data_IF_919219155175
#
_entry.id   IF_919219155175
#
_cell.length_a   1.000
_cell.length_b   1.000
_cell.length_c   1.000
_cell.angle_alpha   90.00
_cell.angle_beta   90.00
_cell.angle_gamma   90.00
#
_symmetry.space_group_name_H-M   'P 1'
#
loop_
_entity.id
_entity.type
_entity.pdbx_description
1 polymer ?
#
# COMPACT_ATOMS: atom_id res chain seq x y z
N UNK A 1 -10.68 -24.76 18.64
CA UNK A 1 -9.55 -24.08 19.33
C UNK A 1 -9.74 -22.40 18.87
N UNK A 2 -10.57 -21.70 19.72
CA UNK A 2 -11.09 -20.43 19.44
C UNK A 2 -9.77 -19.41 19.39
N UNK A 3 -9.01 -18.95 18.32
CA UNK A 3 -8.21 -18.06 17.95
C UNK A 3 -8.78 -16.70 18.27
N UNK A 4 -7.98 -16.08 19.18
CA UNK A 4 -8.40 -14.88 19.54
C UNK A 4 -8.79 -13.91 18.20
N UNK A 5 -9.74 -12.78 17.75
CA UNK A 5 -10.11 -11.80 17.16
C UNK A 5 -8.69 -11.12 16.96
N UNK A 6 -8.40 -11.25 15.77
CA UNK A 6 -7.23 -10.59 15.13
C UNK A 6 -7.71 -9.12 14.61
N UNK A 7 -6.88 -8.51 14.87
CA UNK A 7 -7.23 -6.90 13.94
C UNK A 7 -6.18 -6.47 13.41
N UNK A 8 -6.10 -5.67 12.02
CA UNK A 8 -4.67 -5.39 11.41
C UNK A 8 -5.68 -3.84 11.16
N UNK A 9 -4.05 -2.54 11.32
CA UNK A 9 -3.06 -3.29 12.07
C UNK A 9 -2.90 -3.14 13.72
N UNK A 10 -2.17 -4.47 14.12
CA UNK A 10 -2.53 -4.44 15.29
C UNK A 10 -1.54 -3.13 16.59
N UNK A 11 -0.91 -2.39 15.95
CA UNK A 11 -0.45 -1.07 16.71
C UNK A 11 -0.22 0.09 14.79
N UNK A 12 0.27 0.93 15.47
CA UNK A 12 0.61 2.03 14.48
C UNK A 12 1.98 0.90 13.76
N UNK A 13 1.99 1.31 12.43
CA UNK A 13 3.28 1.06 11.77
C UNK A 13 3.40 2.54 10.78
N UNK A 14 4.58 3.00 11.19
CA UNK A 14 4.88 4.32 11.03
C UNK A 14 6.12 3.86 9.55
N UNK A 15 6.05 4.87 8.34
CA UNK A 15 6.90 4.73 7.37
C UNK A 15 7.06 3.56 6.85
N UNK A 16 5.81 2.96 6.29
CA UNK A 16 6.19 1.28 5.70
C UNK A 16 6.64 1.69 4.38
N UNK A 17 7.79 1.44 3.93
CA UNK A 17 7.85 1.48 2.60
C UNK A 17 7.79 0.81 1.39
N UNK A 18 7.25 1.06 0.22
CA UNK A 18 7.46 -0.16 -0.71
C UNK A 18 7.48 0.69 -2.04
N UNK A 19 8.36 -0.51 -3.05
CA UNK A 19 8.79 -0.43 -4.29
C UNK A 19 8.28 -1.40 -5.19
N UNK A 20 7.57 -0.73 -6.18
CA UNK A 20 7.58 -1.79 -7.85
C UNK A 20 8.79 -1.17 -8.48
N UNK A 21 9.33 -2.03 -8.79
CA UNK A 21 9.88 -1.74 -10.42
C UNK A 21 9.85 -2.82 -10.91
N UNK A 22 9.71 -2.53 -12.62
CA UNK A 22 9.61 -3.76 -13.01
C UNK A 22 10.87 -3.50 -14.16
N UNK A 23 11.82 -3.92 -14.63
CA UNK A 23 13.08 -3.61 -15.56
C UNK A 23 13.18 -4.86 -16.37
N UNK A 24 12.00 -5.14 -17.17
CA UNK A 24 12.34 -6.61 -17.88
C UNK A 24 12.17 -6.03 -19.40
N UNK A 25 12.03 -4.81 -19.53
CA UNK A 25 12.17 -4.23 -21.36
C UNK A 25 11.06 -2.93 -21.00
N UNK A 26 11.19 -2.09 -22.58
CA UNK A 26 9.87 -0.93 -22.14
C UNK A 26 9.09 -1.26 -23.16
N UNK A 27 8.20 -1.19 -21.83
CA UNK A 27 8.34 0.08 -21.23
C UNK A 27 8.20 -0.29 -19.66
N UNK A 28 9.43 0.38 -18.61
CA UNK A 28 9.50 0.30 -17.34
C UNK A 28 8.59 0.56 -16.44
N UNK A 29 8.57 0.36 -15.44
CA UNK A 29 7.67 0.82 -13.91
C UNK A 29 8.17 0.67 -13.12
N UNK A 30 7.94 2.11 -12.55
CA UNK A 30 8.64 2.73 -11.50
C UNK A 30 7.72 3.36 -10.37
N UNK A 31 7.60 2.79 -9.02
CA UNK A 31 6.99 3.83 -8.08
C UNK A 31 7.37 3.27 -6.41
N UNK A 32 7.70 4.36 -5.91
CA UNK A 32 8.11 3.91 -4.58
C UNK A 32 7.15 5.17 -3.88
N UNK A 33 6.57 4.44 -2.77
CA UNK A 33 5.57 5.17 -1.88
C UNK A 33 5.74 4.91 -0.24
N UNK A 34 6.00 5.36 0.75
CA UNK A 34 6.14 5.40 2.29
C UNK A 34 4.60 6.22 3.09
N UNK A 35 4.05 5.32 3.72
CA UNK A 35 2.85 5.39 4.20
C UNK A 35 2.69 4.70 5.56
N UNK A 36 2.01 5.33 6.74
CA UNK A 36 1.71 4.99 7.79
C UNK A 36 0.49 4.23 7.67
N UNK A 37 0.17 2.98 8.62
CA UNK A 37 -0.68 2.42 8.87
C UNK A 37 -1.61 2.33 10.56
N UNK A 38 -2.70 3.13 10.72
CA UNK A 38 -2.75 3.22 11.64
C UNK A 38 -3.99 2.55 12.54
N UNK A 39 -4.10 1.80 13.56
CA UNK A 39 -5.31 0.87 14.02
C UNK A 39 -6.53 2.14 14.25
N UNK A 40 -7.64 1.54 13.88
CA UNK A 40 -9.06 2.20 13.50
C UNK A 40 -9.72 1.38 14.66
N UNK A 41 -10.87 2.06 15.32
CA UNK A 41 -11.98 1.36 15.92
C UNK A 41 -12.88 0.32 14.40
N UNK A 42 -13.10 1.22 13.39
CA UNK A 42 -13.58 0.15 12.37
C UNK A 42 -13.14 0.71 11.28
N UNK A 43 -13.35 0.00 9.73
CA UNK A 43 -13.28 0.61 8.51
C UNK A 43 -12.04 0.48 7.80
N UNK A 44 -11.72 0.96 6.85
CA UNK A 44 -10.82 1.23 6.05
C UNK A 44 -10.90 3.09 5.12
N UNK A 45 -9.84 3.32 6.00
CA UNK A 45 -9.59 4.87 5.27
C UNK A 45 -8.66 5.30 4.79
N UNK A 46 -8.27 5.87 3.83
CA UNK A 46 -7.33 6.08 2.46
C UNK A 46 -6.57 7.97 3.13
N UNK A 47 -5.69 8.13 3.29
CA UNK A 47 -5.04 9.96 3.11
C UNK A 47 -4.18 10.04 2.40
N UNK A 48 -3.97 11.08 2.03
CA UNK A 48 -2.39 11.53 1.55
C UNK A 48 -1.71 12.73 2.62
N UNK A 49 -1.03 12.72 3.56
CA UNK A 49 -0.29 13.97 4.31
C UNK A 49 -0.32 15.19 3.06
N UNK A 50 -0.11 15.95 3.75
CA UNK A 50 -0.24 17.18 3.40
C UNK A 50 1.18 17.60 2.44
N UNK A 51 2.12 17.14 3.38
CA UNK A 51 3.72 16.77 2.70
C UNK A 51 3.80 16.02 1.65
N UNK A 52 3.04 15.22 1.08
CA UNK A 52 2.79 14.79 0.21
C UNK A 52 2.96 15.10 -1.16
N UNK A 53 3.73 16.07 -1.76
CA UNK A 53 3.79 16.92 -2.81
C UNK A 53 5.24 16.51 -3.94
N UNK A 54 5.42 16.40 -5.09
CA UNK A 54 6.13 16.04 -5.86
C UNK A 54 7.03 17.31 -6.69
N UNK A 55 7.79 18.17 -6.29
CA UNK A 55 8.52 19.33 -6.84
C UNK A 55 8.71 19.18 -8.17
N UNK A 56 8.04 19.81 -9.43
CA UNK A 56 8.46 19.83 -10.71
C UNK A 56 7.29 18.70 -10.98
N UNK A 57 5.93 18.62 -10.72
CA UNK A 57 5.19 17.77 -11.28
C UNK A 57 4.12 18.20 -11.50
N UNK A 58 2.92 18.39 -12.29
CA UNK A 58 1.39 18.74 -12.06
C UNK A 58 0.76 17.93 -11.04
N UNK A 59 0.20 18.74 -10.02
CA UNK A 59 -0.87 18.15 -9.42
C UNK A 59 -1.51 17.49 -9.39
N UNK A 60 -2.37 17.60 -10.49
CA UNK A 60 -3.43 16.98 -10.88
C UNK A 60 -3.06 15.67 -11.24
N UNK A 61 -1.50 15.28 -11.64
CA UNK A 61 -0.77 14.02 -12.18
C UNK A 61 -0.74 13.64 -10.84
N UNK A 62 0.42 14.13 -9.79
CA UNK A 62 0.90 13.59 -8.35
C UNK A 62 -0.92 13.11 -7.67
N UNK A 63 -1.92 14.10 -7.51
CA UNK A 63 -3.54 13.04 -7.55
C UNK A 63 -3.36 12.17 -7.69
N UNK A 64 -3.61 11.95 -9.58
CA UNK A 64 -3.78 10.69 -9.75
C UNK A 64 -3.12 9.49 -9.67
N UNK A 65 -1.96 9.51 -9.15
CA UNK A 65 -1.07 8.47 -8.69
C UNK A 65 -1.70 8.77 -7.15
N UNK A 66 -1.55 9.52 -6.40
CA UNK A 66 -1.69 9.06 -5.16
C UNK A 66 -3.62 8.23 -4.82
N UNK A 67 -4.14 8.54 -5.75
CA UNK A 67 -5.67 7.98 -5.90
C UNK A 67 -5.48 6.61 -6.15
N UNK A 68 -4.58 6.42 -7.91
CA UNK A 68 -4.13 5.12 -7.97
C UNK A 68 -3.28 3.78 -6.16
N UNK A 69 -2.69 4.41 -6.11
CA UNK A 69 -2.02 3.99 -5.08
C UNK A 69 -3.19 3.73 -3.56
N UNK A 70 -4.23 5.02 -3.56
CA UNK A 70 -5.32 4.47 -2.75
C UNK A 70 -5.64 3.33 -2.99
N UNK A 71 -6.21 2.98 -3.96
CA UNK A 71 -7.22 1.87 -5.18
C UNK A 71 -6.30 0.52 -4.43
N UNK A 72 -5.01 0.75 -5.11
CA UNK A 72 -4.30 -0.66 -4.70
C UNK A 72 -4.27 -1.42 -3.38
N UNK A 73 -4.24 -0.02 -2.23
CA UNK A 73 -4.27 -0.47 -0.80
C UNK A 73 -5.60 -1.08 -0.56
N UNK A 74 -6.63 -0.38 -1.04
CA UNK A 74 -7.98 -1.01 -0.51
C UNK A 74 -8.19 -2.43 -1.36
N UNK A 75 -7.88 -2.54 -2.31
CA UNK A 75 -8.26 -3.99 -2.78
C UNK A 75 -7.21 -5.07 -2.30
N UNK A 76 -5.94 -4.61 -2.30
CA UNK A 76 -5.05 -5.75 -1.04
C UNK A 76 -5.85 -5.95 0.19
N UNK A 77 -6.56 -5.09 0.87
CA UNK A 77 -7.09 -4.97 2.15
C UNK A 77 -8.65 -6.04 2.02
N UNK A 78 -9.13 -5.83 1.10
CA UNK A 78 -10.26 -6.63 0.53
C UNK A 78 -9.98 -8.21 0.12
N UNK A 79 -9.24 -8.13 -0.42
CA UNK A 79 -8.48 -10.12 -0.77
C UNK A 79 -8.09 -10.22 0.46
N UNK A 80 -6.75 -9.62 1.47
CA UNK A 80 -6.55 -9.82 2.43
C UNK A 80 -7.52 -10.16 3.84
N UNK A 81 -8.71 -9.47 3.75
CA UNK A 81 -10.06 -9.94 4.71
C UNK A 81 -10.81 -10.92 4.36
N UNK A 82 -10.91 -10.79 2.66
CA UNK A 82 -11.67 -12.23 2.48
C UNK A 82 -10.62 -13.56 2.36
N UNK A 83 -9.39 -13.37 2.36
CA UNK A 83 -8.84 -14.53 2.67
C UNK A 83 -8.70 -14.88 4.37
N UNK A 84 -8.76 -14.10 5.19
CA UNK A 84 -8.37 -14.10 6.34
C UNK A 84 -9.62 -13.53 7.40
N UNK A 85 -11.05 -14.30 7.04
CA UNK A 85 -12.64 -13.48 7.82
C UNK A 85 -12.16 -13.74 9.49
N UNK A 86 -10.85 -14.67 9.77
CA UNK A 86 -10.80 -14.31 12.04
C UNK A 86 -10.11 -13.04 11.46
N UNK A 87 -9.84 -12.07 10.91
CA UNK A 87 -9.01 -10.48 10.82
C UNK A 87 -9.81 -9.44 10.83
N UNK A 88 -10.22 -8.77 12.06
CA UNK A 88 -10.83 -6.99 11.51
C UNK A 88 -10.02 -6.74 10.74
N UNK A 89 -10.24 -5.51 9.78
CA UNK A 89 -9.41 -5.34 8.85
C UNK A 89 -10.04 -4.05 9.36
N UNK A 90 -9.19 -3.00 10.37
CA UNK A 90 -9.94 -1.68 10.83
C UNK A 90 -8.53 -0.40 10.66
N UNK A 91 -8.29 0.36 9.59
CA UNK A 91 -7.28 0.81 9.22
C UNK A 91 -7.40 2.25 8.99
N UNK A 92 -6.34 3.17 8.62
CA UNK A 92 -6.03 4.32 8.59
C UNK A 92 -4.77 4.16 7.80
N UNK A 93 -4.68 4.30 6.54
CA UNK A 93 -3.86 4.57 5.43
C UNK A 93 -3.55 6.02 5.14
N UNK A 94 -2.00 6.41 5.65
CA UNK A 94 -1.73 7.82 5.53
C UNK A 94 -0.50 7.45 4.50
N UNK A 95 -0.67 8.45 2.97
CA UNK A 95 0.42 8.35 2.57
C UNK A 95 1.43 9.35 2.39
N UNK A 96 2.70 9.14 2.90
CA UNK A 96 3.65 10.56 3.21
C UNK A 96 4.39 11.18 2.48
N UNK A 97 4.75 10.23 1.52
CA UNK A 97 5.55 10.55 0.39
C UNK A 97 5.28 9.39 -0.87
N UNK A 98 5.61 10.00 -2.21
CA UNK A 98 5.83 9.21 -3.43
C UNK A 98 7.26 9.19 -3.89
N UNK A 99 7.73 8.48 -4.41
CA UNK A 99 8.84 9.25 -5.82
C UNK A 99 8.44 8.80 -7.14
N UNK A 100 8.55 9.40 -7.75
CA UNK A 100 8.60 9.51 -9.18
C UNK A 100 9.44 9.70 -10.33
N UNK A 101 8.93 8.60 -11.05
CA UNK A 101 10.07 8.50 -12.11
C UNK A 101 9.30 9.47 -13.29
N UNK A 102 9.88 10.21 -14.53
CA UNK A 102 9.61 10.84 -14.94
C UNK A 102 8.74 9.82 -16.40
N UNK A 103 9.43 8.86 -16.70
CA UNK A 103 8.83 8.35 -17.92
C UNK A 103 8.42 6.77 -17.63
N UNK A 104 8.56 6.84 -16.27
CA UNK A 104 8.34 5.18 -15.49
C UNK A 104 7.32 5.20 -14.46
N UNK A 105 6.71 6.33 -13.90
CA UNK A 105 5.73 6.12 -13.11
C UNK A 105 4.37 6.81 -13.68
N UNK A 106 3.57 5.72 -13.25
CA UNK A 106 2.51 5.74 -14.18
C UNK A 106 1.07 5.05 -13.23
N UNK A 107 -0.05 5.64 -13.41
CA UNK A 107 -1.26 4.92 -12.35
C UNK A 107 -1.34 3.61 -11.90
N UNK A 108 -1.34 2.67 -13.18
CA UNK A 108 -0.78 1.05 -13.08
C UNK A 108 0.03 0.65 -11.98
N UNK A 109 1.72 1.43 -12.03
CA UNK A 109 2.56 1.53 -11.07
C UNK A 109 2.14 1.90 -9.47
N UNK A 110 1.73 2.91 -9.17
CA UNK A 110 1.09 2.95 -8.08
C UNK A 110 -0.34 2.47 -7.41
N UNK A 111 -0.53 2.03 -8.09
CA UNK A 111 -1.92 0.94 -7.51
C UNK A 111 -1.18 -0.60 -7.32
N UNK A 112 0.09 -1.06 -8.40
CA UNK A 112 0.68 -1.95 -7.46
C UNK A 112 1.42 -1.87 -6.33
N UNK A 113 2.49 -0.76 -5.83
CA UNK A 113 2.86 -0.43 -4.82
C UNK A 113 1.77 -0.06 -3.74
N UNK A 114 0.57 0.24 -4.20
CA UNK A 114 -0.33 0.38 -3.05
C UNK A 114 -0.33 -0.92 -2.13
N UNK A 115 -0.82 -1.91 -3.19
CA UNK A 115 -1.08 -3.16 -2.91
C UNK A 115 0.50 -3.52 -2.27
N UNK A 116 1.62 -3.15 -2.94
CA UNK A 116 2.96 -4.03 -1.77
C UNK A 116 3.28 -3.18 -0.55
N UNK A 117 2.57 -1.91 -0.40
CA UNK A 117 2.66 -1.60 0.74
C UNK A 117 1.62 -2.12 1.81
N UNK A 118 0.33 -2.61 1.66
CA UNK A 118 0.13 -3.84 2.68
C UNK A 118 0.27 -5.15 2.69
N UNK A 119 1.01 -5.46 2.03
CA UNK A 119 1.70 -6.83 1.93
C UNK A 119 3.31 -6.81 3.05
N UNK A 120 3.83 -4.94 2.68
CA UNK A 120 4.93 -5.02 3.77
C UNK A 120 4.39 -4.36 5.32
N UNK A 121 3.37 -3.95 4.99
CA UNK A 121 2.79 -3.71 6.41
C UNK A 121 2.16 -4.83 7.05
N UNK A 122 1.52 -5.58 6.85
CA UNK A 122 1.17 -7.45 6.76
C UNK A 122 2.68 -8.41 7.34
N UNK A 123 3.65 -8.25 6.55
CA UNK A 123 4.62 -8.84 7.15
C UNK A 123 5.45 -7.86 8.32
N UNK A 124 5.52 -7.06 8.11
CA UNK A 124 5.69 -5.97 9.53
C UNK A 124 4.79 -6.01 10.95
N UNK A 125 3.68 -6.61 11.03
CA UNK A 125 2.64 -7.18 11.80
C UNK A 125 3.05 -8.40 12.35
N UNK A 126 2.74 -9.69 11.00
CA UNK A 126 2.86 -11.08 11.55
C UNK A 126 4.08 -11.76 11.27
N UNK A 127 5.02 -10.80 10.41
CA UNK A 127 5.79 -12.44 10.13
C UNK A 127 5.53 -12.16 8.48
N UNK A 128 6.57 -12.86 8.01
CA UNK A 128 6.58 -13.61 6.31
C UNK A 128 5.34 -14.11 5.93
N UNK A 129 3.96 -14.19 4.90
CA UNK A 129 3.54 -15.27 5.16
C UNK A 129 4.02 -16.59 5.19
N UNK A 130 3.26 -18.13 5.93
CA UNK A 130 3.84 -19.02 5.73
C UNK A 130 3.26 -19.42 4.20
N UNK A 131 2.94 -19.14 3.44
CA UNK A 131 2.71 -19.66 1.97
C UNK A 131 3.89 -18.20 1.09
N UNK A 132 4.97 -18.37 0.10
CA UNK A 132 5.55 -17.65 -0.51
C UNK A 132 4.27 -17.22 -1.35
N UNK A 133 4.30 -15.25 -1.67
CA UNK A 133 3.70 -14.72 -2.36
C UNK A 133 3.49 -15.25 -3.95
N UNK A 134 2.69 -15.25 -4.77
CA UNK A 134 2.91 -15.54 -5.96
C UNK A 134 3.62 -14.78 -6.81
N UNK A 135 4.73 -15.29 -6.86
CA UNK A 135 5.83 -14.62 -8.01
C UNK A 135 4.26 -13.94 -9.25
N UNK A 136 4.27 -12.21 -8.97
CA UNK A 136 3.25 -11.87 -10.53
C UNK A 136 5.01 -11.77 -11.57
N UNK A 137 4.81 -12.44 -12.60
CA UNK A 137 5.66 -12.77 -13.65
C UNK A 137 5.22 -11.19 -14.36
#
# INVERSE_FOLDING_TARGET
MTTEPRTFPPRTLSAVKAVYARQAGCPSSFALAVADFEPRAEGVRFGTADTCTVPGWPDARVTELQEAFGSGVREELEEFATLNPGTTVAVAVVLRSIKVHEVDSHPRAFRQVGRQAVQNALAAAYGPPSTPWPRLS
#
